data_IF_160976569859
#
_entry.id   IF_160976569859
#
_cell.length_a   1.000
_cell.length_b   1.000
_cell.length_c   1.000
_cell.angle_alpha   90.00
_cell.angle_beta   90.00
_cell.angle_gamma   90.00
#
_symmetry.space_group_name_H-M   'P 1'
#
loop_
_entity.id
_entity.type
_entity.pdbx_description
1 polymer ?
#
# COMPACT_ATOMS: atom_id res chain seq x y z
N UNK A 1 9.32 -18.30 5.07
CA UNK A 1 10.39 -19.18 4.20
C UNK A 1 11.15 -20.13 4.60
N UNK A 2 10.68 -20.96 3.65
CA UNK A 2 12.33 -22.44 4.45
C UNK A 2 13.54 -22.19 3.24
N UNK A 3 14.33 -21.84 4.04
CA UNK A 3 15.94 -22.35 2.83
C UNK A 3 16.40 -23.23 3.64
N UNK A 4 16.51 -24.36 2.39
CA UNK A 4 17.58 -25.60 2.36
C UNK A 4 18.47 -25.32 1.49
N UNK A 5 20.16 -25.31 2.66
CA UNK A 5 21.25 -25.48 2.31
C UNK A 5 21.73 -26.74 1.72
N UNK A 6 22.29 -27.45 0.88
CA UNK A 6 22.70 -28.81 1.10
C UNK A 6 24.18 -27.85 0.90
N UNK A 7 24.98 -28.91 1.18
CA UNK A 7 26.40 -28.47 1.76
C UNK A 7 27.22 -30.27 1.38
N UNK A 8 28.13 -30.34 0.81
CA UNK A 8 28.96 -31.39 0.86
C UNK A 8 29.78 -31.63 1.81
N UNK A 9 29.58 -33.17 1.42
CA UNK A 9 30.25 -33.87 3.29
C UNK A 9 32.16 -33.74 3.17
N UNK A 10 32.75 -32.92 2.42
CA UNK A 10 33.81 -33.14 2.56
C UNK A 10 34.06 -31.75 3.14
N UNK A 11 33.37 -30.79 3.80
CA UNK A 11 33.54 -29.90 4.33
C UNK A 11 33.63 -29.70 5.92
N UNK A 12 34.79 -29.11 6.59
CA UNK A 12 35.07 -29.23 8.25
C UNK A 12 33.54 -28.49 8.94
N UNK A 13 33.39 -29.03 9.76
CA UNK A 13 32.47 -29.10 10.78
C UNK A 13 32.06 -27.33 11.36
N UNK A 14 33.53 -27.17 11.23
CA UNK A 14 33.70 -25.49 12.19
C UNK A 14 33.92 -24.42 11.15
N UNK A 15 34.04 -24.82 9.47
CA UNK A 15 33.46 -24.28 8.45
C UNK A 15 32.42 -23.42 8.15
N UNK A 16 31.94 -25.06 8.19
CA UNK A 16 30.46 -25.35 7.95
C UNK A 16 29.28 -23.76 9.09
N UNK A 17 29.49 -24.19 10.34
CA UNK A 17 29.35 -23.68 11.11
C UNK A 17 29.63 -21.64 10.84
N UNK A 18 30.89 -21.81 11.14
CA UNK A 18 31.07 -20.13 10.81
C UNK A 18 30.55 -19.67 9.26
N UNK A 19 30.46 -20.44 8.31
CA UNK A 19 29.20 -19.89 7.39
C UNK A 19 27.73 -19.71 7.30
N UNK A 20 26.89 -20.63 8.37
CA UNK A 20 25.94 -20.48 8.92
C UNK A 20 25.35 -19.37 9.62
N UNK A 21 26.65 -18.99 10.51
CA UNK A 21 26.56 -17.88 11.46
C UNK A 21 26.75 -16.45 10.39
N UNK A 22 27.44 -16.58 9.65
CA UNK A 22 27.69 -15.61 8.44
C UNK A 22 26.65 -15.19 7.85
N UNK A 23 25.40 -15.79 7.67
CA UNK A 23 24.68 -15.96 6.88
C UNK A 23 23.08 -15.13 7.89
N UNK A 24 23.34 -16.15 8.98
CA UNK A 24 21.72 -15.71 9.70
C UNK A 24 22.31 -14.21 10.39
N UNK A 25 23.81 -13.64 10.07
CA UNK A 25 23.82 -12.42 10.67
C UNK A 25 23.79 -11.33 10.06
N UNK A 26 24.55 -11.82 8.16
CA UNK A 26 23.74 -10.82 6.92
C UNK A 26 22.10 -10.99 7.39
N UNK A 27 20.97 -11.50 7.19
CA UNK A 27 19.97 -12.12 7.36
C UNK A 27 19.31 -11.09 8.59
N UNK A 28 19.55 -10.62 9.72
CA UNK A 28 19.61 -9.96 10.88
C UNK A 28 19.73 -8.24 10.16
N UNK A 29 21.11 -8.26 9.82
CA UNK A 29 21.30 -6.97 9.39
C UNK A 29 20.26 -5.89 8.29
N UNK A 30 20.18 -7.40 7.07
CA UNK A 30 19.08 -6.62 5.87
C UNK A 30 17.98 -6.54 6.86
N UNK A 31 17.30 -7.72 7.54
CA UNK A 31 15.95 -7.47 8.38
C UNK A 31 15.60 -6.08 8.94
N UNK A 32 16.88 -5.38 9.70
CA UNK A 32 17.05 -4.25 10.47
C UNK A 32 16.89 -3.46 9.39
N UNK A 33 17.70 -3.48 8.63
CA UNK A 33 17.78 -1.77 6.91
C UNK A 33 16.31 -1.90 6.90
N UNK A 34 15.43 -3.33 6.14
CA UNK A 34 14.50 -2.96 6.01
C UNK A 34 13.58 -2.11 6.81
N UNK A 35 13.47 -2.61 8.43
CA UNK A 35 12.55 -2.68 9.10
C UNK A 35 12.79 -0.86 9.25
N UNK A 36 13.99 -0.37 9.08
CA UNK A 36 14.60 0.83 8.97
C UNK A 36 13.70 2.13 8.25
N UNK A 37 14.07 1.56 6.81
CA UNK A 37 13.18 2.21 5.61
C UNK A 37 11.71 1.86 5.78
N UNK A 38 10.76 1.11 6.28
CA UNK A 38 9.94 1.26 6.51
C UNK A 38 9.32 1.60 7.13
N UNK A 39 9.96 2.07 8.61
CA UNK A 39 9.74 2.84 9.22
C UNK A 39 9.56 4.81 8.74
N UNK A 40 10.73 4.73 7.95
CA UNK A 40 11.26 6.49 7.22
C UNK A 40 10.14 6.54 6.34
N UNK A 41 9.06 5.34 5.77
CA UNK A 41 8.81 5.40 4.58
C UNK A 41 7.76 6.19 5.47
N UNK A 42 6.84 5.17 6.15
CA UNK A 42 5.56 5.11 6.34
C UNK A 42 5.36 6.61 7.54
N UNK A 43 6.31 7.20 8.19
CA UNK A 43 6.52 8.61 8.78
C UNK A 43 6.68 9.77 7.77
N UNK A 44 6.66 9.45 6.44
CA UNK A 44 6.95 10.33 5.60
C UNK A 44 5.80 10.29 5.00
N UNK A 45 4.97 9.12 4.62
CA UNK A 45 3.68 9.22 3.92
C UNK A 45 2.89 9.76 4.87
N UNK A 46 3.02 9.41 6.18
CA UNK A 46 1.86 10.34 7.11
C UNK A 46 1.92 11.67 7.13
N UNK A 47 2.74 11.76 6.68
CA UNK A 47 2.97 13.35 7.15
C UNK A 47 2.66 14.56 6.08
N UNK A 48 2.50 13.50 4.55
CA UNK A 48 2.56 14.18 3.53
C UNK A 48 1.76 13.95 2.38
N UNK A 49 0.94 13.40 2.96
CA UNK A 49 -0.18 12.85 1.88
C UNK A 49 -0.93 13.95 1.64
N UNK A 50 -1.55 14.80 0.75
CA UNK A 50 -2.58 16.00 0.47
C UNK A 50 -4.09 15.26 0.49
N UNK A 51 -3.76 14.16 0.14
CA UNK A 51 -4.91 13.03 0.02
C UNK A 51 -5.75 12.47 1.50
N UNK A 52 -4.60 12.62 2.44
CA UNK A 52 -5.16 11.50 3.67
C UNK A 52 -6.35 13.22 4.79
N UNK A 53 -5.85 14.18 4.10
CA UNK A 53 -6.68 14.87 4.81
C UNK A 53 -7.05 16.46 4.42
N UNK A 54 -7.50 16.10 2.50
CA UNK A 54 -7.81 17.33 2.06
C UNK A 54 -8.53 18.52 2.64
N UNK A 55 -7.90 19.70 2.66
CA UNK A 55 -8.31 21.16 3.13
C UNK A 55 -9.47 20.96 2.33
N UNK A 56 -10.56 21.07 3.46
CA UNK A 56 -12.03 21.37 2.95
C UNK A 56 -12.11 22.94 2.43
N UNK A 57 -11.45 23.63 2.94
CA UNK A 57 -11.35 24.90 1.75
C UNK A 57 -10.37 25.00 0.51
N UNK A 58 -10.53 23.72 -0.07
CA UNK A 58 -9.72 23.52 -1.78
C UNK A 58 -10.82 24.10 -2.27
N UNK A 59 -10.54 24.65 -3.58
CA UNK A 59 -11.08 25.37 -4.40
C UNK A 59 -12.13 24.29 -5.05
N UNK A 60 -13.01 24.34 -4.01
CA UNK A 60 -14.48 22.99 -5.00
C UNK A 60 -15.07 24.15 -5.48
N UNK A 61 -15.43 23.83 -7.02
CA UNK A 61 -16.44 24.33 -7.93
C UNK A 61 -17.22 24.13 -7.45
N UNK A 62 -18.36 24.82 -6.95
CA UNK A 62 -19.88 24.12 -6.52
C UNK A 62 -20.35 24.41 -7.76
N UNK A 63 -20.91 23.25 -8.71
CA UNK A 63 -21.67 23.27 -10.02
C UNK A 63 -23.29 23.49 -10.03
N UNK A 64 -23.42 23.62 -8.51
CA UNK A 64 -25.05 24.02 -8.81
C UNK A 64 -26.05 22.85 -9.12
N UNK A 65 -25.05 21.70 -8.87
CA UNK A 65 -26.43 20.29 -9.08
C UNK A 65 -25.87 19.12 -8.06
N UNK A 66 -27.20 19.29 -7.71
CA UNK A 66 -27.47 18.61 -6.44
C UNK A 66 -27.14 16.95 -6.31
N UNK A 67 -27.22 16.18 -7.70
CA UNK A 67 -26.83 15.19 -7.67
C UNK A 67 -26.07 15.03 -8.53
N UNK A 68 -24.68 16.05 -8.80
CA UNK A 68 -23.81 15.79 -9.83
C UNK A 68 -23.03 14.47 -9.18
N UNK A 69 -22.33 14.14 -8.43
CA UNK A 69 -21.54 12.81 -7.74
C UNK A 69 -22.44 11.89 -8.10
N UNK A 70 -23.60 11.82 -8.18
CA UNK A 70 -24.28 10.30 -8.64
C UNK A 70 -24.69 10.13 -10.33
N UNK A 71 -24.91 11.08 -10.67
CA UNK A 71 -24.96 11.32 -12.58
C UNK A 71 -24.11 12.02 -13.30
N UNK A 72 -22.66 12.09 -12.78
CA UNK A 72 -21.64 12.62 -13.50
C UNK A 72 -21.48 12.22 -14.85
N UNK A 73 -21.73 11.09 -14.99
CA UNK A 73 -21.37 10.66 -16.55
C UNK A 73 -22.73 11.08 -17.57
N UNK A 74 -23.84 11.47 -17.10
CA UNK A 74 -25.25 12.05 -17.43
C UNK A 74 -24.97 13.72 -17.87
N UNK A 75 -24.04 14.36 -16.96
CA UNK A 75 -23.77 15.89 -16.86
C UNK A 75 -22.41 16.08 -17.75
N UNK A 76 -21.36 14.53 -18.21
CA UNK A 76 -20.09 15.05 -18.64
C UNK A 76 -20.61 14.61 -20.36
N UNK A 77 -21.19 13.52 -20.49
CA UNK A 77 -20.95 12.98 -21.36
C UNK A 77 -22.90 12.57 -22.19
N UNK A 78 -23.46 12.86 -21.49
CA UNK A 78 -24.98 13.04 -21.88
C UNK A 78 -25.77 11.58 -22.26
N UNK A 79 -24.87 10.62 -21.15
CA UNK A 79 -25.56 9.38 -20.88
C UNK A 79 -26.68 9.08 -19.93
N UNK A 80 -28.31 8.43 -20.49
CA UNK A 80 -29.19 8.37 -19.50
C UNK A 80 -29.10 8.42 -17.98
N UNK A 81 -29.50 8.87 -17.65
CA UNK A 81 -29.58 9.31 -15.73
C UNK A 81 -29.69 7.71 -15.35
N UNK A 82 -29.77 8.12 -13.99
CA UNK A 82 -29.24 6.87 -13.01
C UNK A 82 -30.90 7.27 -11.94
N UNK A 83 -31.99 6.95 -12.93
CA UNK A 83 -33.17 7.21 -12.09
C UNK A 83 -32.80 6.40 -10.87
N UNK A 84 -33.41 6.75 -9.60
CA UNK A 84 -33.59 5.86 -8.77
C UNK A 84 -34.42 4.72 -8.60
N UNK A 85 -33.99 3.68 -8.60
CA UNK A 85 -35.42 2.53 -8.95
C UNK A 85 -36.04 2.57 -7.86
N UNK A 86 -37.36 3.21 -8.80
CA UNK A 86 -39.13 3.61 -8.20
C UNK A 86 -39.05 2.51 -6.93
N UNK A 87 -39.59 2.81 -5.52
CA UNK A 87 -39.71 2.24 -4.51
C UNK A 87 -40.95 1.31 -4.80
N UNK A 88 -40.52 -0.36 -3.94
CA UNK A 88 -41.41 -1.31 -4.13
C UNK A 88 -42.12 -0.59 -3.01
N UNK A 89 -43.39 -0.43 -3.40
CA UNK A 89 -44.45 -0.47 -3.15
C UNK A 89 -44.43 -2.22 -1.66
N UNK A 90 -45.35 -1.72 -0.78
CA UNK A 90 -45.19 -2.66 -0.21
C UNK A 90 -46.66 -3.75 -0.48
#
# INVERSE_FOLDING_TARGET
MLITINVPDTLPHERLMRRIRKIEENFFKEAKLFEKIQKRVKNTAENNDPWSNPDAELPCVDTGIADFSINHDHYLYGTPKNEPFPPTTP
#
